data_IF_557084036069
#
_entry.id   IF_557084036069
#
_cell.length_a   1.000
_cell.length_b   1.000
_cell.length_c   1.000
_cell.angle_alpha   90.00
_cell.angle_beta   90.00
_cell.angle_gamma   90.00
#
_symmetry.space_group_name_H-M   'P 1'
#
loop_
_entity.id
_entity.type
_entity.pdbx_description
1 polymer ?
#
# COMPACT_ATOMS: atom_id res chain seq x y z
N UNK A 1 16.31 4.45 6.30
CA UNK A 1 15.23 4.47 7.42
C UNK A 1 15.08 3.01 7.74
N UNK A 2 13.24 2.74 8.00
CA UNK A 2 13.08 1.45 8.36
C UNK A 2 12.95 0.63 7.23
N UNK A 3 12.95 -0.46 7.63
CA UNK A 3 13.04 -1.80 6.53
C UNK A 3 12.25 -1.74 5.45
N UNK A 4 10.85 -1.99 5.32
CA UNK A 4 8.07 -0.69 5.01
C UNK A 4 7.66 0.85 4.75
N UNK A 5 8.05 1.52 6.21
CA UNK A 5 7.48 3.17 6.25
C UNK A 5 8.09 3.69 4.74
N UNK A 6 9.73 3.60 4.69
CA UNK A 6 9.82 4.05 3.22
C UNK A 6 9.20 3.84 1.75
N UNK A 7 9.22 2.71 1.65
CA UNK A 7 7.82 1.80 1.00
C UNK A 7 6.46 2.34 1.23
N UNK A 8 6.41 3.64 1.75
CA UNK A 8 4.83 3.95 2.19
C UNK A 8 5.19 5.67 2.39
N UNK A 9 5.54 6.28 2.57
CA UNK A 9 5.88 7.97 2.41
C UNK A 9 5.86 8.16 0.98
N UNK A 10 6.64 7.35 0.13
CA UNK A 10 7.12 7.58 -1.12
C UNK A 10 5.53 7.81 -2.38
N UNK A 11 4.69 6.87 -1.51
CA UNK A 11 3.86 6.66 -1.95
C UNK A 11 2.67 7.54 -1.96
N UNK A 12 2.32 8.39 -1.18
CA UNK A 12 1.93 9.61 -0.79
C UNK A 12 2.33 11.00 -1.87
N UNK A 13 3.84 11.18 -1.77
CA UNK A 13 4.45 12.16 -2.55
C UNK A 13 4.16 11.91 -3.84
N UNK A 14 4.25 10.63 -4.15
CA UNK A 14 3.88 9.72 -5.61
C UNK A 14 3.15 10.31 -6.37
N UNK A 15 1.48 11.37 -5.89
CA UNK A 15 0.88 11.79 -6.53
C UNK A 15 1.52 12.94 -7.51
N UNK A 16 2.37 14.11 -6.39
CA UNK A 16 2.38 15.42 -7.14
C UNK A 16 3.89 15.75 -7.27
N UNK A 17 5.05 14.96 -6.89
CA UNK A 17 6.52 14.91 -7.14
C UNK A 17 6.40 15.27 -9.13
N UNK A 18 7.56 15.52 -9.35
CA UNK A 18 7.96 14.85 -10.79
C UNK A 18 8.22 13.65 -10.93
N UNK A 19 8.73 13.84 -12.34
CA UNK A 19 8.90 12.14 -12.35
C UNK A 19 10.69 11.85 -11.63
N UNK A 20 11.56 13.03 -11.82
CA UNK A 20 12.68 12.85 -11.37
C UNK A 20 12.94 12.75 -9.97
N UNK A 21 12.07 13.34 -9.15
CA UNK A 21 12.72 13.08 -7.42
C UNK A 21 11.75 11.69 -6.97
N UNK A 22 11.11 11.62 -7.55
CA UNK A 22 10.42 10.29 -7.28
C UNK A 22 11.34 9.22 -7.94
N UNK A 23 12.46 9.33 -8.58
CA UNK A 23 13.21 8.20 -8.84
C UNK A 23 14.74 8.33 -7.95
N UNK A 24 14.98 9.50 -7.46
CA UNK A 24 15.94 9.43 -6.48
C UNK A 24 15.74 9.42 -5.19
N UNK A 25 14.43 9.29 -5.10
CA UNK A 25 13.64 9.24 -3.49
C UNK A 25 13.27 7.57 -3.83
N UNK A 26 13.09 7.18 -4.74
CA UNK A 26 13.19 5.84 -4.86
C UNK A 26 14.80 5.07 -4.87
N UNK A 27 15.76 5.64 -5.40
CA UNK A 27 16.96 5.06 -4.77
C UNK A 27 17.06 4.57 -4.02
N UNK A 28 16.84 5.93 -3.00
CA UNK A 28 17.54 6.25 -1.30
C UNK A 28 16.93 5.01 -0.19
N UNK A 29 15.05 5.04 -0.92
CA UNK A 29 14.51 3.78 -0.43
C UNK A 29 15.28 2.37 -0.44
N UNK A 30 15.67 2.33 -2.06
CA UNK A 30 16.24 1.46 -2.39
C UNK A 30 17.39 0.82 -1.88
N UNK A 31 18.40 1.42 -1.27
CA UNK A 31 19.43 1.36 -0.28
C UNK A 31 19.45 0.91 1.33
N UNK A 32 18.16 1.06 1.69
CA UNK A 32 17.91 0.29 2.91
C UNK A 32 18.27 -1.16 3.12
N UNK A 33 17.83 -2.17 2.44
CA UNK A 33 18.39 -3.70 2.58
C UNK A 33 17.48 -4.78 2.96
N UNK A 34 15.66 -3.82 2.34
CA UNK A 34 14.52 -4.28 3.32
C UNK A 34 13.26 -4.74 2.40
N UNK A 35 12.75 -3.65 2.59
CA UNK A 35 11.16 -3.26 1.65
C UNK A 35 11.83 -3.30 0.32
N UNK A 36 11.21 -4.24 -0.33
CA UNK A 36 11.64 -4.88 -1.82
C UNK A 36 11.31 -3.24 -2.75
N UNK A 37 12.30 -3.43 -4.10
CA UNK A 37 12.30 -2.44 -4.99
C UNK A 37 10.72 -2.25 -5.66
N UNK A 38 9.97 -3.34 -5.55
CA UNK A 38 8.26 -3.44 -5.62
C UNK A 38 7.40 -3.19 -4.37
N UNK A 39 7.43 -2.82 -3.52
CA UNK A 39 6.84 -2.29 -2.71
C UNK A 39 7.20 -0.72 -2.92
N UNK A 40 8.86 -0.63 -3.22
CA UNK A 40 9.07 0.54 -2.96
C UNK A 40 8.41 1.92 -3.89
N UNK A 41 8.17 1.02 -5.91
CA UNK A 41 7.93 1.24 -6.11
C UNK A 41 6.19 0.98 -6.46
N UNK A 42 5.40 0.22 -5.91
CA UNK A 42 4.39 0.26 -6.18
C UNK A 42 3.92 1.68 -4.73
N UNK A 43 4.87 1.77 -3.80
CA UNK A 43 5.06 3.20 -3.09
C UNK A 43 5.27 4.06 -4.32
N UNK A 44 6.47 4.62 -4.46
CA UNK A 44 7.03 6.22 -5.07
C UNK A 44 6.09 6.52 -6.44
N UNK A 45 5.33 6.53 -7.06
CA UNK A 45 4.33 6.84 -7.80
C UNK A 45 4.91 6.25 -9.30
N UNK A 46 5.74 5.80 -9.20
CA UNK A 46 6.76 5.17 -10.47
C UNK A 46 6.93 3.49 -10.49
N UNK A 47 7.45 3.25 -11.61
CA UNK A 47 7.98 2.34 -11.65
C UNK A 47 9.46 2.09 -11.26
N UNK A 48 9.31 0.53 -10.28
CA UNK A 48 10.37 -0.29 -9.47
C UNK A 48 11.40 -0.28 -10.28
N UNK A 49 11.44 0.19 -11.53
CA UNK A 49 13.02 -0.04 -12.60
C UNK A 49 13.57 1.69 -12.34
N UNK A 50 12.77 2.33 -12.56
CA UNK A 50 13.20 4.07 -12.70
C UNK A 50 14.04 4.34 -11.53
N UNK A 51 13.57 3.82 -10.60
CA UNK A 51 14.68 3.31 -9.01
C UNK A 51 16.17 3.08 -9.89
N UNK A 52 17.16 3.32 -9.46
CA UNK A 52 18.00 3.12 -10.10
C UNK A 52 18.88 2.11 -9.30
N UNK A 53 20.10 1.16 -10.06
CA UNK A 53 20.54 -0.47 -9.72
C UNK A 53 21.71 -0.22 -8.53
N UNK A 54 22.04 0.70 -7.73
CA UNK A 54 22.53 0.28 -6.43
C UNK A 54 21.93 0.17 -5.29
N UNK A 55 20.51 0.42 -5.38
CA UNK A 55 19.70 0.11 -4.32
C UNK A 55 19.82 -1.15 -3.60
N UNK A 56 20.50 -1.34 -2.23
CA UNK A 56 20.48 -3.04 -1.55
C UNK A 56 18.92 -2.70 -1.02
N UNK A 57 17.68 -3.79 -1.44
CA UNK A 57 16.92 -3.99 -1.16
C UNK A 57 16.80 -5.69 -0.88
N UNK A 58 15.46 -5.68 0.32
CA UNK A 58 15.79 -7.12 1.01
C UNK A 58 14.46 -8.11 -0.03
N UNK A 59 14.75 -9.23 0.84
CA UNK A 59 14.41 -10.18 -0.16
C UNK A 59 12.95 -10.45 0.45
N UNK A 60 12.33 -10.02 1.69
CA UNK A 60 10.82 -9.57 2.09
C UNK A 60 10.74 -8.50 2.87
N UNK A 61 9.92 -7.86 3.04
CA UNK A 61 9.13 -6.94 3.99
C UNK A 61 8.27 -6.55 4.22
N UNK A 62 7.90 -6.40 5.46
CA UNK A 62 6.78 -5.62 6.38
C UNK A 62 5.47 -6.88 7.17
N UNK A 63 4.48 -5.61 7.24
CA UNK A 63 3.41 -5.67 8.13
C UNK A 63 1.90 -4.87 7.54
N UNK A 64 2.22 -4.13 6.19
CA UNK A 64 2.33 -4.03 5.38
C UNK A 64 2.63 -5.39 4.47
N UNK A 65 2.00 -6.60 4.78
CA UNK A 65 2.22 -7.57 3.70
C UNK A 65 2.40 -7.38 2.03
N UNK A 66 3.20 -7.04 1.72
CA UNK A 66 3.48 -6.38 0.58
C UNK A 66 2.39 -6.46 -0.79
N UNK A 67 1.86 -8.15 0.04
CA UNK A 67 0.65 -8.91 -0.56
C UNK A 67 -0.64 -7.77 -0.53
N UNK A 68 -0.73 -6.75 0.50
CA UNK A 68 -1.56 -6.01 0.54
C UNK A 68 -1.84 -4.64 0.33
N UNK A 69 -1.04 -4.32 -0.74
CA UNK A 69 -0.85 -3.03 -1.20
C UNK A 69 -1.82 -3.05 -2.26
N UNK A 70 -2.71 -3.84 -2.76
CA UNK A 70 -3.70 -3.66 -3.64
C UNK A 70 -4.99 -3.18 -3.41
N UNK A 71 -5.29 -4.43 -2.10
CA UNK A 71 -6.77 -3.77 -1.45
C UNK A 71 -6.63 -2.74 -0.64
N UNK A 72 -5.22 -2.25 -0.43
CA UNK A 72 -5.28 -0.74 0.10
C UNK A 72 -4.81 0.33 -1.61
N UNK A 73 -5.25 0.06 -2.48
CA UNK A 73 -6.07 1.10 -3.12
C UNK A 73 -7.20 0.22 -4.08
N UNK A 74 -7.51 -0.82 -3.92
CA UNK A 74 -9.29 -1.10 -4.31
C UNK A 74 -10.03 -0.22 -3.91
N UNK A 75 -10.08 0.41 -2.13
CA UNK A 75 -10.52 0.55 -1.02
C UNK A 75 -10.41 3.03 -1.90
N UNK A 76 -9.18 2.96 -2.59
CA UNK A 76 -9.18 4.09 -2.87
C UNK A 76 -10.47 4.57 -4.29
N UNK A 77 -10.69 3.83 -5.01
CA UNK A 77 -10.92 4.18 -5.87
C UNK A 77 -12.58 3.92 -5.32
N UNK A 78 -13.05 3.18 -4.92
CA UNK A 78 -14.49 2.85 -3.72
C UNK A 78 -14.64 4.48 -3.24
N UNK A 79 -13.76 5.08 -2.39
CA UNK A 79 -14.03 6.52 -1.48
C UNK A 79 -14.18 7.27 -3.00
N UNK A 80 -13.40 7.68 -3.95
CA UNK A 80 -13.24 8.38 -5.27
C UNK A 80 -14.59 8.59 -6.20
N UNK A 81 -15.32 7.35 -6.10
CA UNK A 81 -16.41 7.13 -6.64
C UNK A 81 -17.75 7.33 -5.37
N UNK A 82 -17.59 7.13 -4.38
CA UNK A 82 -18.47 6.85 -3.14
C UNK A 82 -19.10 5.42 -2.77
N UNK A 83 -18.30 4.74 -3.36
CA UNK A 83 -18.53 3.05 -3.60
C UNK A 83 -18.29 2.28 -2.51
N UNK A 84 -18.65 1.44 -1.96
CA UNK A 84 -18.84 0.14 -0.62
C UNK A 84 -17.48 -0.79 -1.46
N UNK A 85 -16.56 -1.37 -0.97
CA UNK A 85 -15.75 -2.58 -1.23
C UNK A 85 -15.58 -3.05 -0.17
N UNK A 86 -16.49 -4.01 0.16
CA UNK A 86 -16.68 -4.79 1.39
C UNK A 86 -15.09 -5.80 1.55
N UNK A 87 -15.24 -6.61 0.30
CA UNK A 87 -14.12 -7.56 0.41
C UNK A 87 -12.52 -7.01 0.93
N UNK A 88 -12.27 -6.13 0.04
CA UNK A 88 -10.71 -5.59 0.21
C UNK A 88 -10.80 -5.06 1.10
N UNK A 89 -11.81 -4.23 2.22
CA UNK A 89 -11.28 -4.60 3.33
C UNK A 89 -10.92 -5.59 4.31
N UNK A 90 -11.87 -6.36 4.40
CA UNK A 90 -11.47 -7.89 4.97
C UNK A 90 -10.20 -8.56 4.63
N UNK A 91 -10.34 -8.22 3.45
CA UNK A 91 -8.91 -9.24 2.98
C UNK A 91 -7.44 -8.72 3.02
N UNK A 92 -7.68 -6.95 2.67
CA UNK A 92 -6.51 -6.18 3.33
C UNK A 92 -6.50 -6.92 5.36
N UNK A 93 -7.07 -6.70 6.08
CA UNK A 93 -7.29 -7.65 7.31
C UNK A 93 -7.00 -8.60 7.51
N UNK A 94 -7.75 -9.59 6.94
CA UNK A 94 -6.94 -11.20 6.89
C UNK A 94 -5.68 -11.88 6.69
N UNK A 95 -4.79 -10.72 5.57
CA UNK A 95 -3.43 -11.39 5.32
C UNK A 95 -2.30 -10.62 6.17
N UNK A 96 -3.21 -9.76 7.35
CA UNK A 96 -2.41 -9.77 8.14
C UNK A 96 -1.96 -8.10 8.32
N UNK A 97 -2.23 -7.14 7.24
CA UNK A 97 -2.45 -6.39 7.16
C UNK A 97 -2.94 -5.01 7.63
N UNK A 98 -2.81 -4.50 8.65
CA UNK A 98 -3.87 -3.50 8.84
C UNK A 98 -4.92 -2.64 8.13
N UNK A 99 -5.98 -2.28 8.14
CA UNK A 99 -6.82 -1.46 8.33
C UNK A 99 -6.33 -0.12 7.74
N UNK A 100 -5.48 0.20 8.75
CA UNK A 100 -4.82 1.37 8.49
C UNK A 100 -3.95 1.73 7.52
N UNK A 101 -3.03 0.99 7.14
CA UNK A 101 -2.18 0.93 6.16
C UNK A 101 -3.24 0.55 4.68
N UNK A 102 -4.75 -0.18 4.87
CA UNK A 102 -5.32 0.26 3.96
C UNK A 102 -5.96 1.29 3.43
N UNK A 103 -6.07 2.39 5.01
CA UNK A 103 -6.98 3.30 5.12
C UNK A 103 -5.79 4.50 4.16
N UNK A 104 -4.64 4.14 4.71
CA UNK A 104 -3.33 4.89 3.97
C UNK A 104 -3.58 5.24 2.71
N UNK A 105 -3.02 3.53 1.96
CA UNK A 105 -2.96 3.75 0.80
C UNK A 105 -4.45 3.81 -0.52
N UNK A 106 -5.29 4.50 0.88
CA UNK A 106 -6.54 4.62 -0.21
C UNK A 106 -7.21 5.52 0.16
N UNK A 107 -6.72 6.49 1.25
CA UNK A 107 -7.70 7.77 2.05
C UNK A 107 -8.83 7.26 2.22
N UNK A 108 -9.03 6.31 2.43
CA UNK A 108 -10.51 5.74 3.43
C UNK A 108 -10.52 5.65 4.93
N UNK A 109 -11.81 5.91 5.33
CA UNK A 109 -11.61 5.63 6.32
C UNK A 109 -11.88 4.57 6.83
N UNK A 110 -11.07 3.90 8.36
CA UNK A 110 -10.78 2.95 8.82
C UNK A 110 -12.32 2.24 9.26
N UNK A 111 -13.41 3.11 9.99
CA UNK A 111 -14.38 2.69 10.09
C UNK A 111 -15.51 2.02 9.02
N UNK A 112 -15.38 2.69 8.15
CA UNK A 112 -15.95 2.15 6.63
C UNK A 112 -15.23 1.32 5.96
N UNK A 113 -13.67 1.10 6.45
CA UNK A 113 -12.96 -0.16 6.06
C UNK A 113 -13.47 -1.34 6.95
N UNK A 114 -13.43 -0.89 8.21
CA UNK A 114 -13.94 -2.09 9.43
C UNK A 114 -15.67 -2.86 8.84
N UNK A 115 -16.39 -1.70 8.53
CA UNK A 115 -17.72 -2.10 8.47
C UNK A 115 -17.87 -2.74 7.18
N UNK A 116 -17.36 -2.19 6.00
CA UNK A 116 -17.01 -2.99 4.63
C UNK A 116 -16.88 -4.40 5.24
N UNK A 117 -15.52 -4.86 5.80
CA UNK A 117 -14.85 -6.01 6.69
C UNK A 117 -16.00 -6.84 6.93
N UNK A 118 -16.93 -6.02 7.83
CA UNK A 118 -17.91 -6.91 8.94
C UNK A 118 -18.98 -7.10 8.38
N UNK A 119 -19.83 -6.46 7.38
CA UNK A 119 -20.75 -6.28 6.72
C UNK A 119 -20.78 -7.39 5.59
N UNK A 120 -18.99 -7.34 4.89
CA UNK A 120 -18.60 -8.87 4.07
C UNK A 120 -18.72 -10.18 4.88
N UNK A 121 -18.36 -10.20 6.01
CA UNK A 121 -17.95 -11.36 6.74
C UNK A 121 -19.23 -12.13 7.68
N UNK A 122 -20.12 -11.12 7.97
CA UNK A 122 -21.81 -11.66 8.01
C UNK A 122 -22.69 -12.01 6.50
N UNK A 123 -22.67 -11.57 5.47
CA UNK A 123 -23.16 -11.45 4.44
C UNK A 123 -23.01 -12.91 3.86
N UNK A 124 -21.67 -13.80 4.28
CA UNK A 124 -21.44 -14.93 3.93
C UNK A 124 -20.85 -15.97 5.18
N UNK A 125 -21.43 -15.83 5.92
CA UNK A 125 -21.68 -17.05 7.15
C UNK A 125 -23.06 -17.53 7.14
N UNK A 126 -24.41 -16.98 6.29
CA UNK A 126 -26.01 -17.38 6.63
C UNK A 126 -25.95 -17.86 5.06
N UNK A 127 -25.43 -18.59 4.22
CA UNK A 127 -24.90 -19.07 2.84
C UNK A 127 -24.78 -20.57 2.71
#
# INVERSE_FOLDING_TARGET
MSALDEALEAWQVSADMTETERRELGAELGEIGEFSLRQIGAIVGLPWYRIPKNSKTGRTGGRLAAESLPYLVRIRSARLKREIDGEAAFRALALGTSKHTAARLTGVPPTTILRWSDDYERSHQDA
#
